data_IF_351529270631
#
_entry.id   IF_351529270631
#
_cell.length_a   1.000
_cell.length_b   1.000
_cell.length_c   1.000
_cell.angle_alpha   90.00
_cell.angle_beta   90.00
_cell.angle_gamma   90.00
#
_symmetry.space_group_name_H-M   'P 1'
#
loop_
_entity.id
_entity.type
_entity.pdbx_description
1 polymer ?
#
# COMPACT_ATOMS: atom_id res chain seq x y z
N UNK A 1 -10.10 5.93 -13.38
CA UNK A 1 -10.07 5.54 -12.16
C UNK A 1 -8.66 5.17 -11.67
N UNK A 2 -7.94 5.90 -10.89
CA UNK A 2 -6.86 5.03 -10.08
C UNK A 2 -7.01 4.95 -8.58
N UNK A 3 -6.88 4.22 -8.05
CA UNK A 3 -6.71 3.29 -6.72
C UNK A 3 -5.28 3.20 -6.01
N UNK A 4 -5.26 4.16 -5.07
CA UNK A 4 -3.69 4.46 -4.02
C UNK A 4 -4.16 3.22 -2.84
N UNK A 5 -3.73 2.08 -2.60
CA UNK A 5 -3.36 1.06 -1.22
C UNK A 5 -2.18 1.16 -0.95
N UNK A 6 -2.14 1.99 0.22
CA UNK A 6 -1.03 1.97 1.01
C UNK A 6 -1.44 1.30 2.93
N UNK A 7 -0.60 1.34 3.62
CA UNK A 7 -0.10 1.02 4.63
C UNK A 7 0.87 -0.12 5.35
N UNK A 8 0.87 -0.39 6.53
CA UNK A 8 2.40 -0.63 7.15
C UNK A 8 2.11 -2.58 6.75
N UNK A 9 3.57 -2.79 6.58
CA UNK A 9 3.61 -4.30 6.16
C UNK A 9 2.50 -4.94 7.21
N UNK A 10 1.92 -6.25 6.53
CA UNK A 10 0.76 -7.03 6.71
C UNK A 10 -0.57 -6.71 6.81
N UNK A 11 -0.64 -5.79 6.56
CA UNK A 11 -1.88 -4.72 6.62
C UNK A 11 -3.22 -5.27 5.48
N UNK A 12 -2.85 -6.32 4.77
CA UNK A 12 -3.49 -6.65 3.81
C UNK A 12 -3.52 -6.21 2.45
N UNK A 13 -2.83 -4.96 2.23
CA UNK A 13 -2.79 -4.26 1.07
C UNK A 13 -3.34 -5.15 -0.34
N UNK A 14 -2.50 -6.18 -0.42
CA UNK A 14 -2.28 -7.01 -1.13
C UNK A 14 -3.62 -8.10 -1.51
N UNK A 15 -4.04 -8.35 -0.73
CA UNK A 15 -5.26 -9.06 0.04
C UNK A 15 -6.66 -8.01 -0.77
N UNK A 16 -6.82 -6.81 -0.44
CA UNK A 16 -7.57 -5.89 -1.11
C UNK A 16 -7.21 -5.17 -2.15
N UNK A 17 -6.15 -5.32 -2.92
CA UNK A 17 -6.09 -5.26 -3.95
C UNK A 17 -6.58 -6.03 -5.34
N UNK A 18 -6.35 -7.81 -4.51
CA UNK A 18 -7.08 -8.37 -5.06
C UNK A 18 -8.28 -8.90 -5.13
N UNK A 19 -9.08 -8.47 -3.89
CA UNK A 19 -10.66 -8.60 -4.03
C UNK A 19 -11.28 -7.49 -5.15
N UNK A 20 -10.44 -6.16 -5.42
CA UNK A 20 -10.71 -5.33 -5.77
C UNK A 20 -10.99 -5.48 -7.74
N UNK A 21 -9.68 -6.26 -7.61
CA UNK A 21 -9.11 -6.93 -9.19
C UNK A 21 -10.85 -7.82 -9.65
N UNK A 22 -10.67 -8.73 -8.52
CA UNK A 22 -11.92 -9.85 -8.63
C UNK A 22 -13.64 -9.07 -8.77
N UNK A 23 -14.02 -7.87 -8.05
CA UNK A 23 -14.83 -7.47 -8.16
C UNK A 23 -15.14 -6.30 -9.46
N UNK A 24 -13.65 -5.45 -9.73
CA UNK A 24 -14.43 -4.60 -10.98
C UNK A 24 -13.38 -4.67 -11.99
N UNK A 25 -12.35 -5.84 -12.48
CA UNK A 25 -11.45 -5.99 -12.81
C UNK A 25 -10.67 -5.23 -13.15
N UNK A 26 -10.59 -4.11 -11.95
CA UNK A 26 -9.20 -3.64 -12.08
C UNK A 26 -8.01 -4.15 -12.19
N UNK A 27 -6.90 -4.19 -12.94
CA UNK A 27 -5.59 -4.58 -12.68
C UNK A 27 -5.22 -3.57 -11.83
N UNK A 28 -4.06 -4.70 -11.03
CA UNK A 28 -2.97 -3.63 -9.97
C UNK A 28 -1.76 -3.83 -10.33
N UNK A 29 -1.17 -2.55 -9.78
CA UNK A 29 0.48 -2.85 -9.61
C UNK A 29 0.52 -2.83 -8.23
N UNK A 30 1.66 -4.11 -8.39
CA UNK A 30 2.81 -3.90 -6.60
C UNK A 30 3.78 -3.65 -7.00
N UNK A 31 3.69 -2.34 -6.13
CA UNK A 31 5.15 -1.61 -5.99
C UNK A 31 6.34 -2.47 -5.71
N UNK A 32 6.11 -3.45 -4.81
CA UNK A 32 7.16 -4.43 -4.14
C UNK A 32 7.58 -5.38 -5.75
N UNK A 33 6.47 -5.84 -6.42
CA UNK A 33 6.66 -6.33 -8.18
C UNK A 33 7.71 -5.23 -8.75
N UNK A 34 7.80 -3.84 -8.46
CA UNK A 34 8.38 -3.36 -9.30
C UNK A 34 9.68 -2.96 -8.69
N UNK A 35 10.08 -2.84 -7.79
CA UNK A 35 11.06 -2.69 -6.61
C UNK A 35 12.07 -4.11 -6.66
N UNK A 36 11.26 -4.92 -7.03
CA UNK A 36 12.31 -6.11 -7.24
C UNK A 36 12.78 -6.95 -8.43
N UNK A 37 11.71 -5.85 -9.24
CA UNK A 37 12.12 -6.03 -11.02
C UNK A 37 13.06 -5.07 -11.19
N UNK A 38 13.03 -3.95 -10.40
CA UNK A 38 14.60 -3.35 -11.03
C UNK A 38 15.44 -3.56 -10.03
N UNK A 39 15.46 -4.12 -8.65
CA UNK A 39 16.87 -4.06 -8.35
C UNK A 39 17.37 -5.84 -8.86
N UNK A 40 16.63 -6.91 -9.52
CA UNK A 40 17.02 -7.56 -9.75
C UNK A 40 17.68 -7.41 -11.44
N UNK A 41 16.85 -6.64 -11.81
CA UNK A 41 17.15 -6.31 -13.40
C UNK A 41 18.94 -5.65 -13.24
N UNK A 42 19.85 -4.94 -12.25
CA UNK A 42 19.97 -4.00 -12.12
C UNK A 42 20.01 -2.96 -11.92
N UNK A 43 18.87 -2.30 -12.66
CA UNK A 43 18.99 -0.71 -12.75
C UNK A 43 18.69 -0.06 -11.19
N UNK A 44 19.12 -0.82 -10.05
CA UNK A 44 19.75 0.91 -9.02
C UNK A 44 20.52 -0.13 -8.20
N UNK A 45 21.43 0.25 -7.68
CA UNK A 45 22.30 0.23 -6.41
C UNK A 45 21.20 0.07 -5.07
N UNK A 46 20.18 -0.08 -4.77
CA UNK A 46 19.24 -0.11 -4.13
C UNK A 46 19.26 -1.49 -3.67
N UNK A 47 18.63 -1.73 -2.46
CA UNK A 47 18.63 -3.59 -2.04
C UNK A 47 17.47 -3.65 -1.36
N UNK A 48 16.91 -4.81 -1.56
CA UNK A 48 15.35 -4.90 -0.62
C UNK A 48 15.51 -4.61 1.29
N UNK A 49 17.08 -4.00 1.42
CA UNK A 49 17.29 -3.93 3.01
C UNK A 49 17.21 -2.57 3.04
N UNK A 50 17.57 -1.97 2.16
CA UNK A 50 17.54 0.11 1.72
C UNK A 50 16.59 0.03 3.26
N UNK A 51 17.11 1.15 3.44
CA UNK A 51 16.22 2.13 4.10
C UNK A 51 14.77 2.58 3.35
N UNK A 52 13.24 2.58 4.11
CA UNK A 52 12.07 2.67 2.92
C UNK A 52 12.12 4.06 2.50
N UNK A 53 12.77 5.23 3.08
CA UNK A 53 13.13 6.73 2.70
C UNK A 53 14.00 6.56 1.36
N UNK A 54 14.69 6.30 1.43
CA UNK A 54 15.10 5.83 -0.63
C UNK A 54 14.58 4.60 -1.16
N UNK A 55 13.96 4.14 -1.01
CA UNK A 55 13.30 3.01 -1.51
C UNK A 55 12.16 4.19 -1.96
N UNK A 56 11.57 5.11 -1.42
CA UNK A 56 10.35 5.63 -1.53
C UNK A 56 10.62 6.51 -2.73
N UNK A 57 11.92 7.39 -2.52
CA UNK A 57 12.56 8.25 -3.54
C UNK A 57 12.88 8.03 -4.42
N UNK A 58 12.93 6.83 -4.88
CA UNK A 58 13.64 5.77 -6.17
C UNK A 58 12.32 5.53 -6.54
N UNK A 59 11.37 4.88 -6.20
CA UNK A 59 10.21 4.25 -6.80
C UNK A 59 9.29 5.18 -7.34
N UNK A 60 8.90 6.13 -5.93
CA UNK A 60 7.60 7.21 -6.23
C UNK A 60 7.36 7.99 -7.24
N UNK A 61 8.53 8.36 -8.30
CA UNK A 61 8.71 9.26 -9.00
C UNK A 61 8.12 7.81 -10.77
N UNK A 62 8.30 6.86 -10.73
CA UNK A 62 8.14 5.74 -11.75
C UNK A 62 7.05 5.85 -11.54
N UNK A 63 6.60 5.42 -10.42
CA UNK A 63 4.87 5.13 -9.86
C UNK A 63 4.37 5.96 -10.51
N UNK A 64 4.77 7.42 -10.05
CA UNK A 64 3.45 8.44 -9.93
C UNK A 64 3.52 8.80 -11.80
N UNK A 65 4.62 8.43 -12.73
CA UNK A 65 4.54 8.50 -13.88
C UNK A 65 3.53 7.52 -14.79
N UNK A 66 3.79 6.36 -14.38
CA UNK A 66 2.87 5.09 -14.64
C UNK A 66 1.09 5.40 -14.45
N UNK A 67 1.04 6.05 -13.00
CA UNK A 67 -0.12 6.67 -12.51
C UNK A 67 -1.11 7.73 -14.02
N UNK A 68 -0.05 8.61 -14.03
CA UNK A 68 -0.33 9.71 -14.59
C UNK A 68 -0.84 8.78 -16.68
N UNK A 69 0.16 7.91 -16.61
CA UNK A 69 0.43 7.23 -18.31
C UNK A 69 -1.22 6.83 -18.44
N UNK A 70 -1.90 5.92 -16.58
CA UNK A 70 -2.71 4.95 -16.73
C UNK A 70 -4.38 6.39 -17.01
N UNK A 71 -4.78 7.11 -16.40
CA UNK A 71 -5.25 8.43 -16.12
C UNK A 71 -5.24 9.13 -17.44
N UNK A 72 -3.91 9.66 -18.41
CA UNK A 72 -4.30 9.97 -19.57
C UNK A 72 -5.02 8.70 -21.12
N UNK A 73 -4.43 7.77 -20.54
CA UNK A 73 -5.03 7.04 -21.44
C UNK A 73 -6.71 6.20 -21.15
N UNK A 74 -7.45 6.67 -19.91
CA UNK A 74 -8.28 6.55 -19.32
C UNK A 74 -8.42 4.79 -18.68
N UNK A 75 -7.70 3.99 -18.19
CA UNK A 75 -7.23 3.30 -17.81
C UNK A 75 -7.73 2.92 -16.23
N UNK A 76 -8.09 1.84 -15.57
CA UNK A 76 -8.47 1.65 -14.13
C UNK A 76 -7.46 0.45 -13.79
N UNK A 77 -7.03 1.66 -12.85
CA UNK A 77 -5.51 1.05 -12.11
C UNK A 77 -5.74 0.87 -10.14
N UNK A 78 -5.43 -0.46 -10.07
CA UNK A 78 -4.68 0.26 -8.65
C UNK A 78 -3.39 -0.08 -8.32
N UNK A 79 -2.80 0.62 -7.58
CA UNK A 79 -1.49 0.66 -6.69
C UNK A 79 -0.97 0.30 -5.57
N UNK A 80 -0.54 -0.78 -5.06
CA UNK A 80 -0.39 -1.12 -3.97
C UNK A 80 0.73 -1.37 -3.33
N UNK A 81 0.89 -0.65 -2.42
CA UNK A 81 2.48 -0.74 -1.71
C UNK A 81 2.85 0.12 -0.53
N UNK A 82 3.96 -0.17 -0.01
CA UNK A 82 4.49 1.00 1.68
C UNK A 82 5.12 2.10 0.72
N UNK A 83 5.34 2.09 -0.43
CA UNK A 83 6.30 3.35 -0.61
C UNK A 83 5.73 4.26 -1.77
N UNK A 84 3.89 4.46 -1.03
CA UNK A 84 3.35 5.80 -1.75
C UNK A 84 3.56 6.77 -0.32
N UNK A 85 4.05 7.87 -1.12
CA UNK A 85 4.29 8.89 0.21
C UNK A 85 2.87 9.53 0.67
N UNK A 86 2.72 9.79 2.22
CA UNK A 86 1.70 10.69 2.41
C UNK A 86 1.09 12.12 1.64
N UNK A 87 2.18 12.62 1.18
CA UNK A 87 2.21 13.90 0.76
C UNK A 87 2.04 13.86 -0.68
N UNK A 88 1.71 12.55 -1.17
CA UNK A 88 1.65 11.87 -2.71
C UNK A 88 0.83 13.08 -3.73
N UNK A 89 -0.22 13.74 -2.91
CA UNK A 89 -0.89 14.51 -3.89
C UNK A 89 -0.48 15.86 -4.18
N UNK A 90 0.44 15.93 -3.53
CA UNK A 90 1.70 17.59 -3.92
C UNK A 90 1.52 16.87 -5.49
N UNK A 91 2.08 15.86 -5.63
CA UNK A 91 3.14 15.52 -7.24
C UNK A 91 1.92 15.54 -8.80
N UNK A 92 0.35 16.06 -8.49
CA UNK A 92 -0.34 15.73 -9.03
C UNK A 92 -1.41 17.25 -8.98
N UNK A 93 -1.45 17.28 -10.58
CA UNK A 93 -2.57 18.36 -10.63
C UNK A 93 -3.81 17.92 -10.64
N UNK A 94 -5.21 18.68 -10.56
CA UNK A 94 -6.74 18.98 -10.39
C UNK A 94 -6.89 18.11 -11.01
N UNK A 95 -6.76 17.81 -12.47
CA UNK A 95 -7.13 17.21 -13.32
C UNK A 95 -6.59 15.57 -13.31
N UNK A 96 -5.47 15.20 -12.40
CA UNK A 96 -5.39 14.06 -12.21
C UNK A 96 -5.77 13.67 -10.99
N UNK A 97 -6.15 14.57 -9.63
CA UNK A 97 -6.12 14.52 -8.44
C UNK A 97 -7.87 14.02 -8.91
N UNK A 98 -8.55 14.54 -9.37
CA UNK A 98 -10.23 14.21 -9.49
C UNK A 98 -10.40 12.63 -10.26
N UNK A 99 -9.14 11.62 -10.41
CA UNK A 99 -9.18 10.63 -10.78
C UNK A 99 -8.40 9.63 -9.88
N UNK A 100 -7.96 10.25 -8.63
CA UNK A 100 -7.53 9.22 -7.76
C UNK A 100 -7.98 9.09 -6.75
N UNK A 101 -8.06 8.02 -6.55
CA UNK A 101 -8.71 7.79 -4.75
C UNK A 101 -7.48 6.73 -3.84
N UNK A 102 -7.53 7.19 -2.64
CA UNK A 102 -6.32 6.88 -1.61
C UNK A 102 -6.66 6.70 -0.15
N UNK A 103 -5.99 4.92 -0.05
CA UNK A 103 -6.87 4.86 1.55
C UNK A 103 -5.61 3.72 1.99
N UNK A 104 -5.25 4.30 3.22
CA UNK A 104 -4.31 3.80 4.07
C UNK A 104 -5.00 2.97 5.14
N UNK A 105 -4.32 1.47 5.14
CA UNK A 105 -4.86 0.67 5.74
C UNK A 105 -3.85 0.61 7.54
N UNK A 106 -4.19 0.81 8.06
CA UNK A 106 -4.02 0.89 9.65
C UNK A 106 -4.82 -0.26 10.47
N UNK A 107 -4.12 -0.95 11.05
CA UNK A 107 -4.29 -1.87 12.33
C UNK A 107 -4.35 -1.38 13.55
N UNK A 108 -4.99 -1.05 14.64
CA UNK A 108 -5.29 -0.68 15.89
C UNK A 108 -4.54 -2.06 16.48
N UNK A 109 -3.73 -1.09 17.76
CA UNK A 109 -3.48 -1.99 18.79
C UNK A 109 -3.80 -3.14 19.34
N UNK A 110 -5.03 -3.07 19.41
CA UNK A 110 -5.97 -3.77 20.08
C UNK A 110 -6.06 -4.92 19.04
N UNK A 111 -6.49 -4.60 18.17
CA UNK A 111 -6.63 -5.78 16.88
C UNK A 111 -5.18 -6.73 16.77
N UNK A 112 -3.98 -5.97 16.61
CA UNK A 112 -2.67 -6.49 16.40
C UNK A 112 -3.02 -7.59 18.01
N UNK A 113 -2.89 -7.42 19.36
CA UNK A 113 -2.69 -7.97 19.93
C UNK A 113 -3.03 -9.19 20.22
N UNK A 114 -4.18 -8.85 19.56
CA UNK A 114 -5.10 -10.18 19.95
C UNK A 114 -5.27 -11.55 18.45
N UNK A 115 -4.82 -10.27 17.76
CA UNK A 115 -5.04 -11.30 16.02
C UNK A 115 -3.57 -11.68 15.51
N UNK A 116 -2.51 -11.24 16.17
CA UNK A 116 -0.95 -11.23 15.63
C UNK A 116 -1.08 -12.80 15.20
N UNK A 117 -1.16 -14.05 15.81
CA UNK A 117 -0.98 -15.30 14.72
C UNK A 117 -1.51 -15.29 13.58
N UNK A 118 -2.92 -14.44 13.44
CA UNK A 118 -3.11 -14.98 12.13
C UNK A 118 -2.94 -13.75 10.96
N UNK A 119 -2.19 -12.48 11.71
CA UNK A 119 -1.66 -11.48 10.86
C UNK A 119 -0.23 -12.44 10.07
N UNK A 120 0.34 -12.87 11.05
CA UNK A 120 1.24 -13.89 10.35
C UNK A 120 1.08 -15.03 9.42
N UNK A 121 0.09 -15.45 9.73
CA UNK A 121 -0.68 -16.63 8.96
C UNK A 121 -1.03 -16.08 7.56
N UNK A 122 -1.75 -15.00 7.75
CA UNK A 122 -1.87 -14.79 6.27
C UNK A 122 -1.39 -13.85 5.26
N UNK A 123 0.24 -13.57 6.21
CA UNK A 123 1.33 -12.85 5.30
C UNK A 123 1.66 -13.92 3.83
N UNK A 124 1.11 -14.94 4.19
CA UNK A 124 1.48 -15.61 2.66
C UNK A 124 -0.10 -16.77 2.05
N UNK A 125 -1.08 -15.73 1.93
CA UNK A 125 -2.30 -16.27 1.69
C UNK A 125 -2.55 -16.08 0.22
N UNK A 126 -1.16 -14.51 -0.50
CA UNK A 126 -1.28 -14.34 -1.72
C UNK A 126 -0.13 -14.07 -2.33
N UNK A 127 1.21 -13.89 -0.95
CA UNK A 127 2.28 -13.79 -1.29
C UNK A 127 3.12 -14.88 -0.80
N UNK A 128 3.81 -15.33 -1.26
CA UNK A 128 4.90 -16.04 -0.97
C UNK A 128 6.39 -15.35 -0.26
N UNK A 129 6.46 -15.10 0.99
CA UNK A 129 7.67 -15.03 1.66
C UNK A 129 8.59 -15.38 2.08
N UNK A 130 9.91 -15.49 1.38
CA UNK A 130 10.62 -16.57 1.80
C UNK A 130 11.64 -16.02 2.99
N UNK A 131 11.53 -14.92 3.38
CA UNK A 131 11.60 -14.46 5.24
C UNK A 131 11.02 -13.67 5.55
N UNK A 132 10.18 -13.81 7.00
CA UNK A 132 9.25 -13.09 7.24
C UNK A 132 9.84 -12.91 8.90
N UNK A 133 11.01 -13.25 9.31
CA UNK A 133 11.64 -12.83 10.48
C UNK A 133 11.59 -11.88 11.28
N UNK A 134 11.25 -10.38 10.67
CA UNK A 134 11.23 -9.13 11.28
C UNK A 134 9.85 -8.82 11.75
N UNK A 135 8.93 -9.79 11.11
CA UNK A 135 7.56 -9.65 11.48
C UNK A 135 7.14 -9.92 13.13
N UNK A 136 7.57 -9.19 13.97
CA UNK A 136 7.71 -9.34 15.78
C UNK A 136 6.44 -8.53 15.69
N UNK A 137 5.29 -8.80 16.73
CA UNK A 137 4.95 -7.96 17.26
C UNK A 137 5.22 -6.49 17.69
N UNK A 138 6.10 -6.03 18.06
CA UNK A 138 6.65 -5.20 18.40
C UNK A 138 6.45 -4.15 16.91
N UNK A 139 7.06 -4.78 15.77
CA UNK A 139 7.44 -4.42 14.83
C UNK A 139 6.07 -3.47 13.79
N UNK A 140 4.93 -4.67 14.41
CA UNK A 140 4.01 -4.71 13.81
C UNK A 140 3.15 -2.93 14.42
N UNK A 141 3.47 -3.45 15.55
CA UNK A 141 2.54 -1.89 16.31
C UNK A 141 3.14 -0.74 16.13
N UNK A 142 4.72 -0.68 15.96
CA UNK A 142 5.44 0.57 15.87
C UNK A 142 4.87 0.72 14.40
N UNK A 143 4.92 0.29 13.08
CA UNK A 143 4.80 0.30 12.05
C UNK A 143 3.21 1.23 11.81
N UNK A 144 2.45 0.48 12.78
CA UNK A 144 0.89 0.77 12.74
C UNK A 144 0.75 2.11 13.10
N UNK A 145 1.49 2.72 14.01
CA UNK A 145 0.91 3.70 14.66
C UNK A 145 1.94 4.54 14.27
N UNK A 146 3.03 4.71 13.64
CA UNK A 146 3.97 5.46 12.80
C UNK A 146 3.09 6.27 11.81
N UNK A 147 2.20 4.90 10.60
CA UNK A 147 1.32 5.50 9.44
C UNK A 147 0.11 5.80 10.17
N UNK A 148 -0.39 5.84 11.22
CA UNK A 148 -1.69 6.38 11.49
C UNK A 148 -1.48 7.19 12.16
N UNK A 149 -0.18 8.01 12.75
CA UNK A 149 0.32 9.17 12.85
C UNK A 149 0.74 10.02 11.57
N UNK A 150 1.09 9.75 10.51
CA UNK A 150 1.00 10.27 9.41
C UNK A 150 -0.20 10.43 8.50
N UNK A 151 -0.67 9.41 8.68
CA UNK A 151 -2.04 9.70 7.60
C UNK A 151 -3.05 11.03 8.52
N UNK A 152 -2.73 10.91 9.99
CA UNK A 152 -3.20 12.04 10.25
C UNK A 152 -2.86 13.31 10.21
N UNK A 153 -1.33 13.39 10.54
CA UNK A 153 -0.85 14.69 9.96
C UNK A 153 -1.03 14.91 8.58
N UNK A 154 -0.67 14.38 7.67
CA UNK A 154 -1.28 15.19 6.37
C UNK A 154 -2.78 14.70 6.10
N UNK A 155 -3.27 14.39 6.87
CA UNK A 155 -5.09 14.18 6.35
C UNK A 155 -5.72 13.50 5.17
N UNK A 156 -4.92 12.43 4.90
CA UNK A 156 -5.40 11.44 4.12
C UNK A 156 -6.70 10.30 4.67
N UNK A 157 -6.97 9.85 4.00
CA UNK A 157 -8.05 8.68 4.05
C UNK A 157 -7.10 7.45 4.33
N UNK A 158 -8.02 7.11 5.88
CA UNK A 158 -7.31 5.86 6.25
C UNK A 158 -8.80 4.55 6.63
N UNK A 159 -8.45 3.39 6.32
CA UNK A 159 -9.19 2.46 7.15
C UNK A 159 -8.74 1.88 8.54
N UNK A 160 -9.36 2.20 9.13
CA UNK A 160 -8.81 1.33 11.04
C UNK A 160 -9.48 0.42 11.14
N UNK A 161 -8.72 -0.94 11.21
CA UNK A 161 -8.98 -1.79 11.44
C UNK A 161 -9.17 -2.18 12.77
N UNK A 162 -9.96 -2.55 13.55
CA UNK A 162 -10.67 -2.70 14.89
C UNK A 162 -10.58 -3.99 15.84
N UNK A 163 -11.91 -4.29 15.71
CA UNK A 163 -12.42 -5.80 16.26
C UNK A 163 -11.90 -6.76 15.22
N UNK A 164 -12.43 -6.29 14.30
CA UNK A 164 -12.24 -7.33 13.12
C UNK A 164 -11.69 -7.13 11.55
N UNK A 165 -11.24 -8.23 10.78
CA UNK A 165 -10.55 -7.46 9.56
C UNK A 165 -12.11 -7.38 8.27
N UNK A 166 -12.78 -6.37 8.49
CA UNK A 166 -14.05 -6.20 7.44
C UNK A 166 -13.68 -4.63 6.84
N UNK A 167 -12.67 -4.84 5.49
CA UNK A 167 -12.75 -3.75 4.89
C UNK A 167 -13.59 -3.65 3.73
N UNK A 168 -14.27 -2.67 3.95
CA UNK A 168 -15.37 -2.70 2.57
C UNK A 168 -14.42 -3.07 1.15
N UNK A 169 -15.04 -3.11 0.06
CA UNK A 169 -14.55 -3.11 -0.78
C UNK A 169 -15.13 -2.49 -1.94
N UNK A 170 -16.58 -1.75 -1.61
CA UNK A 170 -17.02 -0.52 -2.56
C UNK A 170 -15.90 0.41 -2.79
N UNK A 171 -15.90 0.67 -3.74
CA UNK A 171 -14.85 1.76 -4.20
C UNK A 171 -15.48 3.24 -4.04
N UNK A 172 -16.84 3.50 -3.93
CA UNK A 172 -17.41 4.24 -3.19
C UNK A 172 -17.15 4.91 -1.98
N UNK A 173 -17.03 3.99 -0.90
CA UNK A 173 -17.11 4.23 0.80
C UNK A 173 -15.47 4.28 0.97
N UNK A 174 -14.32 3.96 0.18
CA UNK A 174 -13.53 3.82 -0.05
C UNK A 174 -12.40 5.66 0.40
N UNK A 175 -13.86 6.20 0.33
CA UNK A 175 -13.25 7.69 0.14
C UNK A 175 -13.21 8.70 1.29
#
# INVERSE_FOLDING_TARGET
MVILITGASHTGKTALAQKLLEKYHYPYLSVDHLKMGLIRSGNTELTPLSEDADLTAYLWPIVREMIKTAIENRQNLIVEGCYIPFDWSEDFGEDYLENIRYCCLVMRENYIKNHFSDIRSYANVIEHRLDDSCCTMEAVLEDNARMLEQARKHQVNYVLIDEQYDIDTDINNML
#
